data_IF_048001633266
#
_entry.id   IF_048001633266
#
_cell.length_a   1.000
_cell.length_b   1.000
_cell.length_c   1.000
_cell.angle_alpha   90.00
_cell.angle_beta   90.00
_cell.angle_gamma   90.00
#
_symmetry.space_group_name_H-M   'P 1'
#
loop_
_entity.id
_entity.type
_entity.pdbx_description
1 polymer ?
#
# COMPACT_ATOMS: atom_id res chain seq x y z
N UNK A 1 -3.90 5.60 -12.08
CA UNK A 1 -5.35 4.78 -12.06
C UNK A 1 -5.64 4.78 -10.38
N UNK A 2 -6.87 4.80 -10.02
CA UNK A 2 -7.91 4.63 -8.66
C UNK A 2 -7.46 3.59 -7.76
N UNK A 3 -6.08 4.21 -6.98
CA UNK A 3 -6.38 3.16 -5.67
C UNK A 3 -7.25 2.64 -4.63
N UNK A 4 -8.23 3.34 -5.01
CA UNK A 4 -9.42 2.96 -4.59
C UNK A 4 -10.36 1.48 -4.56
N UNK A 5 -9.73 1.12 -5.94
CA UNK A 5 -10.71 0.46 -7.02
C UNK A 5 -9.52 -0.98 -6.69
N UNK A 6 -8.81 -0.85 -6.46
CA UNK A 6 -7.83 -1.76 -5.68
C UNK A 6 -8.53 -2.83 -4.79
N UNK A 7 -9.02 -3.14 -4.16
CA UNK A 7 -9.43 -3.72 -2.15
C UNK A 7 -10.65 -4.69 -3.67
N UNK A 8 -11.41 -4.18 -4.88
CA UNK A 8 -12.42 -5.03 -5.21
C UNK A 8 -12.14 -5.53 -6.41
N UNK A 9 -10.56 -5.74 -6.73
CA UNK A 9 -9.62 -6.43 -8.09
C UNK A 9 -10.49 -7.68 -8.27
N UNK A 10 -10.58 -8.21 -6.87
CA UNK A 10 -10.92 -9.79 -6.62
C UNK A 10 -12.30 -10.07 -7.34
N UNK A 11 -13.05 -9.38 -6.78
CA UNK A 11 -14.46 -9.49 -7.30
C UNK A 11 -15.15 -9.06 -8.79
N UNK A 12 -14.01 -8.00 -9.35
CA UNK A 12 -14.27 -7.85 -10.87
C UNK A 12 -13.32 -8.91 -11.59
N UNK A 13 -12.22 -9.35 -11.24
CA UNK A 13 -11.26 -10.29 -12.13
C UNK A 13 -12.18 -11.58 -11.89
N UNK A 14 -13.08 -12.11 -10.74
CA UNK A 14 -14.44 -13.06 -11.14
C UNK A 14 -15.24 -13.18 -11.59
N UNK A 15 -15.72 -11.60 -11.71
CA UNK A 15 -16.69 -10.98 -12.90
C UNK A 15 -16.67 -11.05 -14.21
N UNK A 16 -15.14 -10.99 -14.44
CA UNK A 16 -14.63 -11.18 -16.30
C UNK A 16 -14.13 -12.67 -16.03
N UNK A 17 -14.52 -13.51 -15.85
CA UNK A 17 -13.86 -15.34 -15.91
C UNK A 17 -12.67 -15.72 -15.32
N UNK A 18 -12.36 -14.58 -14.12
CA UNK A 18 -10.94 -15.64 -13.51
C UNK A 18 -11.30 -15.52 -12.07
N UNK A 19 -12.24 -16.05 -11.45
CA UNK A 19 -12.77 -16.78 -10.26
C UNK A 19 -11.90 -17.20 -8.98
N UNK A 20 -10.99 -18.09 -9.36
CA UNK A 20 -9.38 -18.75 -8.92
C UNK A 20 -8.12 -18.08 -8.87
N UNK A 21 -8.21 -16.74 -8.49
CA UNK A 21 -7.49 -15.62 -8.60
C UNK A 21 -6.70 -15.39 -7.15
N UNK A 22 -5.52 -15.43 -6.48
CA UNK A 22 -4.90 -15.35 -5.29
C UNK A 22 -4.50 -13.36 -5.38
N UNK A 23 -4.62 -12.86 -4.54
CA UNK A 23 -4.04 -11.24 -4.44
C UNK A 23 -3.14 -11.44 -3.35
N UNK A 24 -2.19 -10.68 -3.79
CA UNK A 24 -1.13 -10.30 -3.30
C UNK A 24 -0.33 -9.34 -3.52
N UNK A 25 -0.12 -8.14 -2.35
CA UNK A 25 0.24 -7.25 -2.96
C UNK A 25 2.27 -7.25 -2.47
N UNK A 26 2.07 -6.15 -4.05
CA UNK A 26 4.15 -6.00 -3.97
C UNK A 26 4.67 -5.06 -3.46
N UNK A 27 3.95 -4.28 -2.85
CA UNK A 27 4.27 -3.32 -2.49
C UNK A 27 3.82 -1.92 -3.31
N UNK A 28 4.01 -0.65 -3.29
CA UNK A 28 3.81 0.73 -3.89
C UNK A 28 1.86 0.20 -4.30
N UNK A 29 1.71 0.34 -6.05
CA UNK A 29 0.79 -0.05 -6.53
C UNK A 29 0.70 -1.47 -7.40
N UNK A 30 1.79 -2.34 -6.82
CA UNK A 30 1.48 -3.59 -7.98
C UNK A 30 0.88 -4.79 -6.73
N UNK A 31 -0.05 -5.39 -7.43
CA UNK A 31 -0.75 -6.32 -7.29
C UNK A 31 -0.38 -7.79 -7.95
N UNK A 32 0.22 -8.99 -7.46
CA UNK A 32 0.89 -9.96 -8.16
C UNK A 32 -0.92 -10.68 -8.09
N UNK A 33 -1.17 -11.32 -9.50
CA UNK A 33 -2.19 -12.21 -9.54
C UNK A 33 -1.85 -13.45 -10.10
N UNK A 34 -2.03 -14.40 -8.93
CA UNK A 34 -1.69 -15.71 -9.06
C UNK A 34 -3.13 -16.54 -9.57
N UNK A 35 -2.53 -17.15 -10.37
CA UNK A 35 -3.74 -17.80 -11.43
C UNK A 35 -3.29 -19.86 -11.54
N UNK A 36 -4.48 -20.66 -12.13
CA UNK A 36 -4.23 -21.76 -12.01
C UNK A 36 -3.57 -22.76 -12.61
N UNK A 37 -3.49 -21.76 -13.98
CA UNK A 37 -2.33 -22.85 -14.81
C UNK A 37 -2.44 -21.50 -15.81
N UNK A 38 -1.00 -21.86 -17.00
CA UNK A 38 -0.51 -21.41 -17.73
C UNK A 38 -1.65 -20.83 -19.11
N UNK A 39 -2.72 -21.27 -19.14
CA UNK A 39 -3.68 -20.95 -19.67
C UNK A 39 -4.32 -19.89 -19.53
N UNK A 40 -5.08 -19.82 -18.11
CA UNK A 40 -5.55 -18.49 -17.51
C UNK A 40 -5.01 -18.05 -17.54
N UNK A 41 -3.65 -18.14 -17.21
CA UNK A 41 -2.38 -16.31 -17.28
C UNK A 41 -2.85 -15.83 -18.62
N UNK A 42 -2.05 -16.35 -19.44
CA UNK A 42 -2.19 -16.03 -21.49
C UNK A 42 -3.57 -15.69 -21.25
N UNK A 43 -4.25 -16.27 -21.24
CA UNK A 43 -6.12 -15.47 -21.24
C UNK A 43 -6.29 -14.01 -20.69
N UNK A 44 -5.41 -13.96 -19.35
CA UNK A 44 -5.85 -12.83 -18.24
C UNK A 44 -4.64 -11.50 -19.10
N UNK A 45 -4.23 -12.30 -20.09
CA UNK A 45 -3.06 -11.24 -20.65
C UNK A 45 -3.24 -10.60 -22.00
N UNK A 46 -3.97 -11.55 -22.23
CA UNK A 46 -4.84 -10.90 -23.26
C UNK A 46 -6.40 -10.65 -23.37
N UNK A 47 -6.61 -10.45 -21.90
CA UNK A 47 -8.09 -10.05 -21.85
C UNK A 47 -7.94 -8.68 -21.65
N UNK A 48 -8.57 -7.47 -22.91
CA UNK A 48 -8.71 -6.61 -23.40
C UNK A 48 -9.58 -5.43 -22.10
N UNK A 49 -10.33 -5.99 -21.28
CA UNK A 49 -11.08 -5.55 -20.58
C UNK A 49 -10.15 -5.28 -19.02
N UNK A 50 -9.59 -6.41 -18.93
CA UNK A 50 -8.68 -6.58 -17.39
C UNK A 50 -7.65 -5.82 -17.71
N UNK A 51 -6.89 -5.44 -19.09
CA UNK A 51 -5.87 -4.44 -19.24
C UNK A 51 -6.37 -3.42 -19.08
N UNK A 52 -7.24 -2.86 -19.52
CA UNK A 52 -7.94 -1.90 -19.49
C UNK A 52 -7.82 -1.17 -18.06
N UNK A 53 -7.92 -2.13 -16.74
CA UNK A 53 -7.36 -1.99 -15.40
C UNK A 53 -6.23 -1.68 -14.93
N UNK A 54 -5.02 -2.34 -16.30
CA UNK A 54 -4.05 -1.35 -15.33
C UNK A 54 -2.92 -0.74 -16.13
N UNK A 55 -2.03 0.00 -15.94
CA UNK A 55 -0.90 0.72 -16.53
C UNK A 55 0.20 -0.27 -16.86
N UNK A 56 0.48 -1.42 -16.23
CA UNK A 56 1.18 -2.25 -16.71
C UNK A 56 0.74 -3.54 -16.33
N UNK A 57 0.66 -4.50 -17.66
CA UNK A 57 0.60 -5.77 -17.23
C UNK A 57 1.40 -7.08 -17.38
N UNK A 58 2.27 -7.75 -16.56
CA UNK A 58 3.09 -8.56 -16.84
C UNK A 58 3.50 -9.77 -16.13
N UNK A 59 4.28 -10.48 -16.70
CA UNK A 59 4.99 -11.92 -16.23
C UNK A 59 5.40 -11.38 -14.49
N UNK A 60 5.05 -12.19 -13.40
CA UNK A 60 5.85 -12.44 -12.47
C UNK A 60 7.19 -12.50 -12.98
N UNK A 61 8.36 -12.06 -12.08
CA UNK A 61 9.73 -12.35 -12.01
C UNK A 61 10.09 -12.44 -10.43
N UNK A 62 10.98 -13.47 -10.95
CA UNK A 62 11.94 -13.61 -9.36
C UNK A 62 12.69 -12.25 -8.64
N UNK A 63 13.11 -11.63 -9.84
CA UNK A 63 14.05 -10.16 -9.53
C UNK A 63 13.05 -8.90 -9.44
N UNK A 64 11.74 -9.27 -9.33
CA UNK A 64 11.21 -8.06 -8.80
C UNK A 64 11.44 -7.04 -8.18
N UNK A 65 11.96 -5.96 -8.04
CA UNK A 65 11.30 -4.88 -6.69
C UNK A 65 10.76 -3.75 -7.12
N UNK A 66 10.44 -3.47 -6.78
CA UNK A 66 9.47 -2.00 -5.91
C UNK A 66 10.03 -1.26 -5.25
N UNK A 67 10.52 -0.39 -6.25
CA UNK A 67 10.72 1.01 -5.47
C UNK A 67 9.76 2.24 -4.84
N UNK A 68 8.52 2.07 -4.97
CA UNK A 68 7.58 2.73 -3.87
C UNK A 68 7.01 1.93 -3.03
N UNK A 69 6.54 2.69 -2.27
CA UNK A 69 5.58 2.13 -1.15
C UNK A 69 4.86 3.34 -0.90
N UNK A 70 3.79 2.48 -0.51
CA UNK A 70 2.28 3.57 -0.07
C UNK A 70 2.30 3.23 1.24
N UNK A 71 1.89 5.05 2.34
CA UNK A 71 2.19 4.63 3.61
C UNK A 71 1.03 5.86 4.20
N UNK A 72 0.42 5.84 5.39
CA UNK A 72 -0.55 6.50 6.38
C UNK A 72 1.07 7.21 7.30
N UNK A 73 0.58 8.84 6.61
CA UNK A 73 1.61 9.73 7.98
C UNK A 73 0.41 10.63 8.38
N UNK A 74 1.15 10.65 9.87
CA UNK A 74 0.04 11.84 10.26
C UNK A 74 0.83 12.76 10.37
N UNK A 75 0.02 14.16 10.31
CA UNK A 75 0.43 15.25 10.34
C UNK A 75 -0.45 16.18 11.22
N UNK A 76 0.70 16.88 12.16
CA UNK A 76 0.66 17.67 13.15
C UNK A 76 0.98 18.63 13.30
N UNK A 77 0.37 19.12 13.90
CA UNK A 77 0.87 20.87 14.50
C UNK A 77 0.19 21.76 13.29
N UNK A 78 -0.39 21.94 12.46
CA UNK A 78 -0.85 22.44 11.58
C UNK A 78 -1.71 23.64 12.05
N UNK A 79 -2.07 24.75 12.35
CA UNK A 79 -2.39 25.84 12.77
C UNK A 79 -4.14 25.85 12.13
N UNK A 80 -5.66 25.55 12.61
CA UNK A 80 -6.62 25.78 12.44
C UNK A 80 -6.97 26.67 11.00
N UNK A 81 -6.27 27.91 11.00
CA UNK A 81 -6.38 28.72 10.04
C UNK A 81 -5.78 28.26 8.68
N UNK A 82 -5.36 26.98 8.79
CA UNK A 82 -4.73 26.78 7.73
C UNK A 82 -4.86 25.03 7.69
N UNK A 83 -5.98 24.75 7.95
CA UNK A 83 -6.67 23.22 8.30
C UNK A 83 -7.46 23.20 7.35
N UNK A 84 -6.87 23.11 5.57
CA UNK A 84 -7.60 22.56 4.58
C UNK A 84 -6.92 21.56 3.66
N UNK A 85 -8.15 20.95 2.71
CA UNK A 85 -7.73 20.03 2.04
C UNK A 85 -5.93 19.97 1.13
N UNK A 86 -6.01 21.48 0.58
CA UNK A 86 -4.71 22.12 -0.36
C UNK A 86 -3.59 22.20 0.58
N UNK A 87 -4.01 22.46 2.08
CA UNK A 87 -2.64 22.48 2.83
C UNK A 87 -2.12 21.12 3.14
N UNK A 88 -2.99 20.37 3.03
CA UNK A 88 -2.59 18.98 3.57
C UNK A 88 -2.20 18.19 2.18
N UNK A 89 -2.56 18.41 1.15
CA UNK A 89 -2.00 18.20 -0.23
C UNK A 89 -0.79 18.77 -0.67
N UNK A 90 -0.87 20.20 -0.24
CA UNK A 90 0.94 20.42 -0.10
C UNK A 90 1.54 19.80 0.54
N UNK A 91 1.35 19.79 1.93
CA UNK A 91 2.47 19.10 2.76
C UNK A 91 2.65 17.99 2.15
N UNK A 92 1.56 17.06 1.72
CA UNK A 92 2.15 16.02 1.59
C UNK A 92 3.21 15.85 -0.10
N UNK A 93 3.07 16.42 -0.85
CA UNK A 93 3.65 16.95 -2.19
C UNK A 93 5.82 16.55 -1.61
N UNK A 94 6.08 17.22 -0.36
CA UNK A 94 7.19 16.75 0.60
C UNK A 94 8.04 15.51 0.37
N UNK A 95 7.07 14.25 0.08
CA UNK A 95 7.27 12.87 0.58
C UNK A 95 6.58 12.01 -0.59
N UNK A 96 5.88 13.02 -1.05
CA UNK A 96 5.46 11.75 -2.62
C UNK A 96 4.67 12.42 -3.32
N UNK A 97 3.63 11.33 -3.95
CA UNK A 97 1.89 11.44 -4.41
C UNK A 97 1.46 11.45 -3.35
N UNK A 98 0.25 11.94 -2.76
CA UNK A 98 -0.40 12.40 -1.84
C UNK A 98 -1.98 11.56 -2.63
N UNK A 99 -1.92 10.25 -2.32
CA UNK A 99 -3.25 9.37 -3.12
C UNK A 99 -4.47 9.68 -2.36
N UNK A 100 -4.57 9.97 -0.80
CA UNK A 100 -5.90 10.11 0.04
C UNK A 100 -5.93 11.12 1.12
N UNK A 101 -6.69 11.39 2.13
CA UNK A 101 -6.80 12.00 2.91
C UNK A 101 -7.85 11.42 3.57
N UNK A 102 -7.32 11.31 4.81
CA UNK A 102 -8.26 10.19 5.83
C UNK A 102 -9.92 11.61 6.12
N UNK A 103 -11.04 11.35 5.54
CA UNK A 103 -12.15 12.21 5.93
C UNK A 103 -12.40 11.67 7.19
N UNK A 104 -11.58 11.86 8.78
CA UNK A 104 -12.63 11.50 10.15
C UNK A 104 -13.79 12.13 10.31
N UNK A 105 -14.54 11.37 10.47
CA UNK A 105 -16.07 11.82 10.85
C UNK A 105 -16.18 12.03 12.26
N UNK A 106 -14.48 11.71 12.90
CA UNK A 106 -14.49 12.25 14.70
C UNK A 106 -13.92 13.36 14.22
N UNK A 107 -14.41 14.52 14.95
CA UNK A 107 -13.92 16.06 15.46
C UNK A 107 -12.44 16.29 15.72
N UNK A 108 -11.43 15.71 15.30
CA UNK A 108 -10.35 16.32 16.00
C UNK A 108 -9.26 17.13 14.83
N UNK A 109 -8.87 18.36 15.51
CA UNK A 109 -7.59 19.14 14.46
C UNK A 109 -6.68 18.68 15.03
N UNK A 110 -6.03 17.68 15.87
CA UNK A 110 -5.03 17.19 16.44
C UNK A 110 -3.94 17.16 15.60
N UNK A 111 -4.69 16.34 14.30
CA UNK A 111 -3.98 15.14 13.47
C UNK A 111 -4.64 15.24 12.07
N UNK A 112 -3.93 14.93 11.33
CA UNK A 112 -4.84 14.76 9.79
C UNK A 112 -3.83 13.49 9.31
N UNK A 113 -4.65 12.59 8.87
CA UNK A 113 -3.64 11.55 8.45
C UNK A 113 -3.67 11.63 7.03
N UNK A 114 -2.69 11.50 5.73
CA UNK A 114 -2.83 11.44 4.91
C UNK A 114 -2.01 10.25 4.21
N UNK A 115 -2.47 9.39 2.76
CA UNK A 115 -2.01 8.26 2.45
C UNK A 115 -0.80 8.70 1.14
N UNK A 116 0.16 8.65 1.11
CA UNK A 116 1.19 9.11 0.82
C UNK A 116 2.22 7.93 -0.20
N UNK A 117 1.87 7.92 -1.60
CA UNK A 117 2.89 6.91 -2.50
C UNK A 117 4.17 7.91 -2.56
N UNK A 118 5.72 7.32 -1.96
CA UNK A 118 6.54 7.35 -1.82
C UNK A 118 7.80 6.40 -2.57
N UNK A 119 8.77 6.98 -2.50
CA UNK A 119 10.40 6.20 -3.24
C UNK A 119 10.71 6.48 -2.17
N UNK A 120 11.00 6.73 -0.79
CA UNK A 120 12.35 7.29 0.14
C UNK A 120 12.40 5.27 0.83
N UNK A 121 13.20 4.96 0.72
CA UNK A 121 13.36 4.08 1.57
C UNK A 121 13.26 4.11 3.23
N UNK A 122 13.45 5.42 3.82
CA UNK A 122 13.29 5.83 5.10
C UNK A 122 12.10 5.61 5.51
N UNK A 123 11.71 6.17 6.48
CA UNK A 123 10.51 6.08 7.05
C UNK A 123 10.47 7.84 7.27
N UNK A 124 9.04 8.44 7.16
CA UNK A 124 8.62 10.01 7.14
C UNK A 124 9.09 10.08 8.80
N UNK A 125 9.72 10.79 9.19
CA UNK A 125 9.84 11.20 10.49
C UNK A 125 10.88 12.55 10.71
N UNK A 126 9.62 13.57 10.75
CA UNK A 126 10.40 14.97 10.32
C UNK A 126 9.81 15.78 10.97
N UNK A 127 10.28 16.71 11.68
CA UNK A 127 9.77 18.25 11.82
C UNK A 127 10.32 19.54 10.81
N UNK A 128 8.94 20.29 10.06
CA UNK A 128 8.89 21.29 9.77
C UNK A 128 8.20 22.68 9.83
N UNK A 129 8.48 23.32 9.14
CA UNK A 129 7.92 24.83 8.99
C UNK A 129 7.19 25.04 8.39
N UNK A 130 6.09 25.49 8.86
CA UNK A 130 4.94 26.33 7.63
C UNK A 130 4.85 27.78 7.70
N UNK A 131 5.48 28.42 6.63
CA UNK A 131 5.40 29.76 6.63
C UNK A 131 4.22 30.36 6.48
N UNK A 132 3.40 31.62 7.03
CA UNK A 132 1.81 31.61 6.39
C UNK A 132 1.42 33.56 6.96
N UNK A 133 1.72 34.43 6.36
CA UNK A 133 1.33 35.66 6.77
C UNK A 133 2.57 36.17 7.46
N UNK A 134 3.54 35.73 7.02
CA UNK A 134 4.98 36.42 8.00
C UNK A 134 5.34 35.22 8.97
N UNK A 135 4.19 34.40 9.63
CA UNK A 135 4.70 33.70 10.88
C UNK A 135 4.79 32.33 10.45
N UNK A 136 5.68 31.79 11.34
CA UNK A 136 6.43 30.58 11.41
C UNK A 136 5.56 29.29 12.19
N UNK A 137 4.66 28.37 11.73
CA UNK A 137 4.88 27.25 12.59
C UNK A 137 5.33 25.71 12.76
N UNK A 138 5.58 25.33 13.54
CA UNK A 138 6.59 24.35 13.65
C UNK A 138 5.38 23.21 13.71
N UNK A 139 5.34 22.07 12.33
CA UNK A 139 4.51 20.76 12.43
C UNK A 139 5.46 19.86 12.38
N UNK A 140 4.47 18.60 12.19
CA UNK A 140 5.41 17.32 12.18
C UNK A 140 4.85 16.14 11.24
N UNK A 141 5.94 15.45 10.24
CA UNK A 141 5.16 14.10 10.18
C UNK A 141 5.35 13.09 10.57
N UNK A 142 4.73 11.72 11.01
CA UNK A 142 5.25 10.85 11.26
C UNK A 142 4.48 9.55 10.52
N UNK A 143 5.38 8.71 9.74
CA UNK A 143 5.06 7.71 9.04
C UNK A 143 4.50 6.59 10.27
N UNK A 144 3.01 6.06 10.02
CA UNK A 144 2.75 4.95 10.63
C UNK A 144 2.95 3.05 10.29
N UNK A 145 1.87 2.82 8.99
CA UNK A 145 2.17 1.38 8.60
C UNK A 145 1.76 1.71 7.29
N UNK A 146 2.71 0.96 6.65
CA UNK A 146 2.54 0.49 4.88
C UNK A 146 0.79 0.49 4.97
N UNK A 147 0.59 0.93 3.38
CA UNK A 147 -1.14 0.82 3.56
C UNK A 147 -1.26 -0.57 2.81
N UNK A 148 -1.85 -1.26 4.06
CA UNK A 148 -2.30 -2.61 3.88
C UNK A 148 -3.40 -2.66 3.03
N UNK A 149 -3.31 -3.29 2.16
CA UNK A 149 -4.64 -3.39 0.80
C UNK A 149 -4.85 -4.95 1.37
N UNK A 150 -6.48 -4.25 2.07
CA UNK A 150 -7.29 -5.77 2.32
C UNK A 150 -8.21 -5.86 0.99
N UNK A 151 -7.58 -7.06 0.25
CA UNK A 151 -8.73 -7.40 -1.32
C UNK A 151 -9.94 -7.74 -0.08
N UNK A 152 -11.41 -7.85 -0.82
CA UNK A 152 -12.50 -7.89 -0.70
C UNK A 152 -12.78 -9.30 -0.74
N UNK A 153 -13.37 -10.31 -0.25
CA UNK A 153 -13.69 -11.55 -0.98
C UNK A 153 -12.95 -12.53 -1.46
N UNK A 154 -11.51 -12.08 -1.40
CA UNK A 154 -10.32 -13.17 -2.03
C UNK A 154 -9.36 -14.41 -0.82
N UNK A 155 -8.63 -15.01 -1.30
CA UNK A 155 -8.00 -16.22 -0.63
C UNK A 155 -6.70 -15.27 -0.07
N UNK A 156 -6.38 -14.44 1.11
CA UNK A 156 -5.21 -13.77 1.03
C UNK A 156 -4.15 -14.00 1.40
N UNK A 157 -3.12 -14.97 0.77
CA UNK A 157 -1.97 -15.53 1.43
C UNK A 157 -1.12 -14.81 2.38
N UNK A 158 -1.13 -15.35 3.46
CA UNK A 158 -0.09 -14.91 4.53
C UNK A 158 1.19 -15.15 4.12
N UNK A 159 1.92 -14.23 3.58
CA UNK A 159 3.96 -14.51 2.66
C UNK A 159 4.77 -14.79 4.29
N UNK A 160 4.35 -16.17 4.48
CA UNK A 160 5.01 -16.28 5.68
C UNK A 160 6.19 -16.95 5.22
N UNK A 161 7.08 -16.10 6.01
CA UNK A 161 8.43 -15.97 5.40
C UNK A 161 9.41 -17.02 6.26
N UNK A 162 10.14 -17.82 5.43
CA UNK A 162 10.81 -19.59 5.33
C UNK A 162 12.03 -18.73 6.63
N UNK A 163 12.03 -17.98 7.95
CA UNK A 163 13.15 -17.69 8.93
C UNK A 163 12.47 -18.48 10.55
N UNK A 164 11.78 -19.18 9.69
CA UNK A 164 11.15 -19.76 11.28
C UNK A 164 11.27 -21.54 10.65
N UNK A 165 12.28 -21.67 10.26
CA UNK A 165 12.69 -23.28 10.36
C UNK A 165 14.29 -23.49 11.04
N UNK A 166 14.35 -23.17 12.02
CA UNK A 166 15.98 -23.52 12.96
C UNK A 166 15.13 -23.94 14.28
N UNK A 167 15.72 -25.80 14.52
CA UNK A 167 15.48 -26.21 15.76
C UNK A 167 14.45 -26.89 16.15
N UNK A 168 14.37 -28.50 15.26
CA UNK A 168 14.75 -29.59 16.01
C UNK A 168 15.21 -30.53 14.97
N UNK A 169 16.71 -30.67 14.97
CA UNK A 169 17.00 -32.11 14.85
C UNK A 169 18.47 -32.47 15.60
N UNK A 170 18.19 -33.20 16.88
CA UNK A 170 18.92 -33.35 17.48
C UNK A 170 18.40 -33.96 18.64
N UNK A 171 17.76 -35.38 18.65
CA UNK A 171 18.72 -36.55 19.60
C UNK A 171 18.20 -37.94 19.27
N UNK A 172 19.38 -38.77 19.20
CA UNK A 172 19.21 -40.09 18.91
C UNK A 172 19.07 -40.53 20.76
N UNK A 173 18.38 -41.53 20.93
CA UNK A 173 18.75 -42.88 21.75
C UNK A 173 19.23 -42.74 22.95
N UNK A 174 18.97 -43.78 24.09
CA UNK A 174 19.12 -45.09 24.42
C UNK A 174 18.23 -45.21 25.93
N UNK A 175 17.98 -45.75 26.19
CA UNK A 175 17.97 -46.31 27.48
C UNK A 175 16.60 -46.43 28.48
N UNK A 176 16.18 -47.51 29.25
CA UNK A 176 16.31 -48.25 29.75
C UNK A 176 14.83 -48.92 29.68
#
# INVERSE_FOLDING_TARGET
KDISSIPNLCTLLTKEGFPETNLTCLGGLWVMIELVNESTRNKLLLHSGVKSWFHVIQLATYDFVTDERVVWVDIEGVPLNLWSRDTFLKIGKKWGESMDIEENLVSSFARKRLCIKTNRPDNILEKFKITHRGKVYLARAKELFAWTLIFLDCKVLECISDDDVLHSASNNSVGQ
#
